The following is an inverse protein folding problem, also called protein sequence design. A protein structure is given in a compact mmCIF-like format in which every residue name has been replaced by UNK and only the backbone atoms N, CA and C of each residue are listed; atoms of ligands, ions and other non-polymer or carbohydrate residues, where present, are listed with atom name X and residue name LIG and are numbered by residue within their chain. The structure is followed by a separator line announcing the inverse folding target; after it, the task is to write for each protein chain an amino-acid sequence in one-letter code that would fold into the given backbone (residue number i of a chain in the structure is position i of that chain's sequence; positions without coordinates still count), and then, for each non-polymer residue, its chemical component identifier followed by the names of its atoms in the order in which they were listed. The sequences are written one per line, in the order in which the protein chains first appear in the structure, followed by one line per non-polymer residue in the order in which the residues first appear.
data_IF_247435320133
#
_entry.id   IF_247435320133
#
_cell.length_a   1.000
_cell.length_b   1.000
_cell.length_c   1.000
_cell.angle_alpha   90.00
_cell.angle_beta   90.00
_cell.angle_gamma   90.00
#
_symmetry.space_group_name_H-M   'P 1'
#
loop_
_entity.id
_entity.type
_entity.pdbx_description
1 polymer ?
#
# COMPACT_ATOMS: atom_id res chain seq x y z
N UNK A 1 -24.62 -9.55 -1.78
CA UNK A 1 -24.35 -8.51 -2.53
C UNK A 1 -22.87 -7.76 -2.64
N UNK A 2 -22.43 -7.19 -3.70
CA UNK A 2 -21.36 -6.90 -3.54
C UNK A 2 -20.93 -5.42 -3.68
N UNK A 3 -20.65 -4.96 -2.70
CA UNK A 3 -19.55 -3.56 -2.70
C UNK A 3 -19.42 -3.00 -3.77
N UNK A 4 -20.25 -1.51 -4.86
CA UNK A 4 -19.32 -1.22 -5.96
C UNK A 4 -18.11 -0.05 -6.05
N UNK A 5 -17.53 -0.23 -6.77
CA UNK A 5 -15.98 0.48 -6.93
C UNK A 5 -16.86 1.85 -7.38
N UNK A 6 -16.31 2.98 -6.13
CA UNK A 6 -17.07 4.22 -6.47
C UNK A 6 -16.04 5.10 -7.25
N UNK A 7 -14.91 4.53 -8.05
CA UNK A 7 -13.59 5.47 -8.54
C UNK A 7 -14.46 5.81 -10.07
N UNK A 8 -14.45 7.51 -10.25
CA UNK A 8 -14.55 7.49 -11.48
C UNK A 8 -13.23 6.95 -12.52
N UNK A 9 -13.27 6.22 -13.45
CA UNK A 9 -12.55 5.82 -14.67
C UNK A 9 -12.25 7.04 -15.55
N UNK A 10 -11.69 7.47 -16.42
CA UNK A 10 -11.38 8.63 -17.17
C UNK A 10 -11.80 7.77 -18.50
N UNK A 11 -12.25 8.31 -19.63
CA UNK A 11 -11.98 8.60 -20.81
C UNK A 11 -11.06 8.25 -21.34
N UNK A 12 -11.14 6.75 -22.25
CA UNK A 12 -9.55 6.67 -23.04
C UNK A 12 -8.64 7.78 -23.75
N UNK A 13 -7.88 7.91 -23.61
CA UNK A 13 -6.79 9.64 -23.75
C UNK A 13 -6.22 8.51 -25.50
N UNK A 14 -6.33 8.35 -26.64
CA UNK A 14 -5.68 7.80 -27.68
C UNK A 14 -4.62 8.46 -28.10
N UNK A 15 -4.55 9.51 -28.11
CA UNK A 15 -3.25 10.51 -28.01
C UNK A 15 -2.34 10.13 -26.90
N UNK A 16 -2.64 9.38 -25.96
CA UNK A 16 -1.19 9.64 -25.10
C UNK A 16 -0.78 8.17 -25.26
N UNK A 17 0.55 8.50 -25.66
CA UNK A 17 1.74 7.05 -26.36
C UNK A 17 1.68 5.73 -25.61
N UNK A 18 1.87 6.10 -23.97
CA UNK A 18 1.46 4.73 -23.05
C UNK A 18 0.47 4.13 -23.19
N UNK A 19 -0.87 5.11 -23.04
CA UNK A 19 -2.19 4.59 -22.95
C UNK A 19 -2.49 3.27 -24.24
N UNK A 20 -2.07 4.48 -25.67
CA UNK A 20 -2.21 3.35 -26.51
C UNK A 20 -1.67 2.24 -26.61
N UNK A 21 -0.31 1.71 -26.59
CA UNK A 21 0.65 1.07 -26.39
C UNK A 21 0.15 0.18 -25.27
N UNK A 22 -0.42 0.23 -23.50
CA UNK A 22 -1.61 -0.28 -23.20
C UNK A 22 -2.19 -1.07 -23.58
N UNK A 23 -3.42 -0.22 -24.35
CA UNK A 23 -4.73 -0.80 -25.00
C UNK A 23 -4.55 -1.75 -25.53
N UNK A 24 -3.61 -1.52 -26.52
CA UNK A 24 -2.87 -2.42 -27.72
C UNK A 24 -2.32 -3.81 -27.21
N UNK A 25 -1.56 -3.87 -26.11
CA UNK A 25 -1.18 -5.00 -25.57
C UNK A 25 -2.38 -5.64 -25.17
N UNK A 26 -3.41 -5.09 -24.44
CA UNK A 26 -4.46 -6.03 -23.41
C UNK A 26 -5.64 -5.89 -24.40
N UNK A 27 -5.91 -6.00 -25.45
CA UNK A 27 -6.60 -5.88 -26.54
C UNK A 27 -5.83 -7.25 -27.52
N UNK A 28 -4.69 -7.64 -27.50
CA UNK A 28 -3.53 -8.71 -28.15
C UNK A 28 -4.17 -9.94 -27.86
N UNK A 29 -4.60 -10.88 -28.70
CA UNK A 29 -5.07 -12.24 -28.61
C UNK A 29 -3.90 -13.07 -28.27
N UNK A 30 -2.79 -12.91 -29.25
CA UNK A 30 -1.72 -13.69 -29.67
C UNK A 30 -0.60 -13.45 -28.88
N UNK A 31 -0.25 -14.32 -28.36
CA UNK A 31 1.12 -14.87 -27.12
C UNK A 31 2.27 -13.81 -27.29
N UNK A 32 2.71 -14.24 -28.56
CA UNK A 32 3.87 -13.74 -29.08
C UNK A 32 4.33 -12.52 -29.51
N UNK A 33 2.85 -11.85 -30.25
CA UNK A 33 2.62 -10.32 -30.20
C UNK A 33 2.19 -9.57 -29.27
N UNK A 34 1.66 -10.37 -28.34
CA UNK A 34 1.17 -9.67 -27.03
C UNK A 34 2.71 -9.62 -26.10
N UNK A 35 3.89 -10.73 -26.14
CA UNK A 35 5.28 -10.22 -25.56
C UNK A 35 6.15 -9.18 -26.08
N UNK A 36 6.18 -9.13 -27.63
CA UNK A 36 6.17 -7.60 -28.27
C UNK A 36 5.91 -6.68 -28.01
N UNK A 37 4.38 -6.44 -27.93
CA UNK A 37 3.99 -5.28 -27.13
C UNK A 37 4.08 -5.18 -25.72
N UNK A 38 4.37 -5.91 -25.18
CA UNK A 38 5.42 -5.65 -23.46
C UNK A 38 6.34 -5.26 -23.97
N UNK A 39 7.20 -5.47 -24.47
CA UNK A 39 8.88 -5.21 -24.91
C UNK A 39 8.34 -3.90 -25.24
N UNK A 40 7.60 -3.50 -26.10
CA UNK A 40 7.10 -1.94 -27.00
C UNK A 40 7.20 -0.70 -25.37
N UNK A 41 6.00 -1.50 -24.91
CA UNK A 41 4.99 -0.67 -23.78
C UNK A 41 6.65 -0.39 -22.58
N UNK A 42 7.73 -1.61 -22.20
CA UNK A 42 9.17 -1.73 -21.47
C UNK A 42 9.66 -0.25 -22.25
N UNK A 43 9.92 -0.44 -23.20
CA UNK A 43 10.66 0.40 -24.23
C UNK A 43 10.43 1.85 -23.82
N UNK A 44 8.68 2.32 -24.36
CA UNK A 44 8.50 3.78 -24.14
C UNK A 44 8.50 3.59 -22.59
N UNK A 45 8.71 3.42 -21.43
CA UNK A 45 8.33 3.80 -20.14
C UNK A 45 9.77 3.80 -19.79
N UNK A 46 10.82 3.33 -20.33
CA UNK A 46 12.46 3.62 -20.02
C UNK A 46 12.62 4.90 -20.85
N UNK A 47 12.09 4.91 -22.20
CA UNK A 47 12.77 6.00 -23.00
C UNK A 47 11.72 7.68 -21.87
N UNK A 48 10.83 7.36 -21.51
CA UNK A 48 10.29 8.70 -20.45
C UNK A 48 11.12 8.95 -19.30
N UNK A 49 11.38 7.49 -18.69
CA UNK A 49 12.80 8.11 -17.50
C UNK A 49 13.74 8.35 -17.66
N UNK A 50 14.49 7.88 -19.04
CA UNK A 50 15.66 8.29 -19.67
C UNK A 50 16.05 9.76 -19.64
N UNK A 51 14.57 10.13 -20.40
CA UNK A 51 14.18 11.80 -20.81
C UNK A 51 13.71 12.79 -19.82
N UNK A 52 13.63 12.26 -18.25
CA UNK A 52 13.19 12.86 -17.51
C UNK A 52 11.44 13.18 -17.53
N UNK A 53 11.12 12.91 -18.54
CA UNK A 53 9.58 12.96 -18.42
C UNK A 53 8.86 12.28 -17.92
N UNK A 54 8.96 12.86 -16.06
CA UNK A 54 8.18 12.39 -15.33
C UNK A 54 6.34 12.38 -15.70
N UNK A 55 6.10 14.05 -16.49
CA UNK A 55 5.29 14.55 -16.39
C UNK A 55 4.45 13.67 -17.60
N UNK A 56 4.91 12.79 -18.34
CA UNK A 56 3.80 12.04 -19.31
C UNK A 56 3.33 10.69 -18.45
N UNK A 57 4.40 10.58 -18.23
CA UNK A 57 4.16 9.29 -17.03
C UNK A 57 3.18 9.20 -16.18
N UNK A 58 3.40 10.56 -15.44
CA UNK A 58 1.86 10.78 -14.22
C UNK A 58 0.77 11.00 -15.28
N UNK A 59 0.66 11.61 -16.25
CA UNK A 59 -0.64 11.82 -17.09
C UNK A 59 -1.03 10.80 -17.59
N UNK A 60 0.15 9.65 -18.10
CA UNK A 60 -0.32 8.66 -18.45
C UNK A 60 -1.36 7.29 -17.09
N UNK A 61 -0.73 7.48 -16.43
CA UNK A 61 -1.06 6.73 -15.00
C UNK A 61 -2.91 7.71 -14.69
N UNK A 62 -2.80 8.72 -14.60
CA UNK A 62 -3.99 9.19 -14.34
C UNK A 62 -4.98 9.09 -15.29
N UNK A 63 -4.35 9.10 -16.27
CA UNK A 63 -5.52 8.79 -18.25
C UNK A 63 -5.56 7.53 -17.94
N UNK A 64 -5.50 6.44 -17.42
CA UNK A 64 -5.63 5.29 -17.28
C UNK A 64 -7.25 4.51 -17.67
N UNK A 65 -7.63 4.33 -18.60
CA UNK A 65 -9.15 4.12 -18.79
C UNK A 65 -10.07 3.45 -17.63
N UNK A 66 -9.09 2.42 -17.42
CA UNK A 66 -9.76 1.14 -16.27
C UNK A 66 -8.67 0.68 -15.46
N UNK A 67 -8.96 0.20 -14.21
CA UNK A 67 -7.83 -0.69 -13.36
C UNK A 67 -6.78 -1.66 -13.96
N UNK A 68 -7.30 -2.31 -14.77
CA UNK A 68 -6.02 -3.36 -16.17
C UNK A 68 -5.41 -2.39 -16.54
N UNK A 69 -5.62 -1.54 -17.47
CA UNK A 69 -4.61 -0.87 -17.74
C UNK A 69 -3.86 0.37 -17.06
N UNK A 70 -4.49 0.94 -16.00
CA UNK A 70 -3.28 1.43 -15.11
C UNK A 70 -2.59 -0.04 -14.52
N UNK A 71 -2.51 -1.11 -13.66
CA UNK A 71 -2.27 -1.53 -13.62
C UNK A 71 -1.14 -2.40 -14.30
N UNK A 72 -1.30 -2.23 -15.12
CA UNK A 72 -0.68 -2.78 -16.45
C UNK A 72 0.81 -2.02 -17.07
N UNK A 73 0.00 -0.65 -16.49
CA UNK A 73 0.80 0.57 -16.86
C UNK A 73 2.14 0.73 -15.62
N UNK A 74 1.24 0.44 -14.66
CA UNK A 74 2.32 0.61 -12.98
C UNK A 74 3.11 -0.59 -12.84
N UNK A 75 2.75 -1.80 -13.20
CA UNK A 75 3.47 -2.69 -13.53
C UNK A 75 5.07 -2.66 -14.46
N UNK A 76 4.51 -2.15 -15.46
CA UNK A 76 5.95 -1.97 -16.58
C UNK A 76 6.35 -1.03 -15.98
N UNK A 77 5.70 0.03 -15.43
CA UNK A 77 7.01 0.90 -14.88
C UNK A 77 7.62 0.74 -13.70
N UNK A 78 7.65 -0.05 -12.63
CA UNK A 78 7.94 -0.71 -11.78
C UNK A 78 9.13 -1.83 -11.60
N UNK A 79 8.78 -2.62 -13.06
CA UNK A 79 9.35 -3.50 -13.58
C UNK A 79 10.65 -2.88 -14.40
N UNK A 80 10.39 -1.55 -15.01
CA UNK A 80 11.72 -1.16 -15.35
C UNK A 80 13.17 0.14 -14.57
N UNK A 81 12.44 -0.36 -13.16
CA UNK A 81 12.85 0.60 -12.59
C UNK A 81 13.38 -0.55 -11.78
N UNK A 82 12.93 -1.74 -11.49
CA UNK A 82 13.55 -3.26 -10.79
C UNK A 82 14.85 -3.43 -11.99
N UNK A 83 14.78 -3.55 -12.98
CA UNK A 83 15.70 -4.04 -14.53
C UNK A 83 15.45 -2.91 -15.26
N UNK A 84 16.41 -1.74 -14.95
CA UNK A 84 17.44 -1.12 -15.98
C UNK A 84 17.76 -1.81 -17.43
N UNK A 85 17.99 -1.24 -18.47
CA UNK A 85 18.67 -1.95 -19.96
C UNK A 85 20.09 -2.23 -19.29
N UNK A 86 20.55 -1.86 -18.31
CA UNK A 86 22.01 -1.78 -17.93
C UNK A 86 22.61 -3.00 -17.70
N UNK A 87 23.72 -3.96 -18.47
CA UNK A 87 23.58 -5.35 -17.75
C UNK A 87 24.06 -5.67 -15.86
N UNK A 88 24.95 -5.12 -15.59
CA UNK A 88 25.00 -3.99 -14.35
C UNK A 88 24.56 -3.00 -13.48
N UNK A 89 23.09 -3.18 -12.78
CA UNK A 89 22.55 -2.30 -12.01
C UNK A 89 22.21 -2.26 -10.69
N UNK A 90 21.83 -1.21 -10.10
CA UNK A 90 21.54 -1.33 -8.81
C UNK A 90 20.00 -1.25 -8.71
N UNK A 91 19.25 -2.32 -7.93
CA UNK A 91 18.32 -2.43 -7.33
C UNK A 91 17.66 -1.43 -6.01
N UNK A 92 16.96 -0.29 -6.41
CA UNK A 92 16.95 0.19 -5.14
C UNK A 92 15.28 0.11 -4.89
N UNK A 93 15.54 -0.37 -3.45
CA UNK A 93 14.28 -1.08 -3.21
C UNK A 93 13.97 0.00 -1.41
N UNK A 94 12.70 -0.27 -1.01
CA UNK A 94 12.31 -0.08 -0.11
C UNK A 94 11.77 -1.02 1.03
N UNK A 95 11.96 -1.37 2.76
CA UNK A 95 10.83 -1.69 3.16
C UNK A 95 10.13 -1.14 4.02
N UNK A 96 8.61 -1.61 3.53
CA UNK A 96 7.78 -1.09 4.47
C UNK A 96 7.62 -1.02 5.69
N UNK A 97 7.76 -0.74 6.87
CA UNK A 97 7.28 -0.96 8.08
C UNK A 97 5.99 0.02 9.01
N UNK A 98 4.70 -1.00 9.00
CA UNK A 98 3.83 -0.02 9.78
C UNK A 98 4.22 -0.68 11.66
N UNK A 99 3.79 0.75 12.09
CA UNK A 99 3.96 0.81 13.37
C UNK A 99 2.29 0.98 13.87
N UNK A 100 2.16 -0.14 14.51
CA UNK A 100 1.06 0.28 15.69
C UNK A 100 1.48 0.98 16.91
N UNK A 101 1.68 1.54 17.57
CA UNK A 101 1.94 1.83 18.44
C UNK A 101 0.82 2.72 19.17
N UNK A 102 0.92 2.83 20.77
CA UNK A 102 0.03 3.64 21.45
C UNK A 102 1.05 3.66 22.44
N UNK A 103 0.68 5.10 23.27
CA UNK A 103 0.95 5.98 24.55
C UNK A 103 0.17 6.70 25.05
N UNK A 104 0.16 6.44 26.86
CA UNK A 104 -0.98 6.89 27.51
C UNK A 104 -0.50 9.27 27.20
N UNK A 105 1.17 9.49 26.69
CA UNK A 105 1.21 10.44 27.46
C UNK A 105 2.12 10.87 25.33
N UNK A 106 2.29 11.99 24.68
CA UNK A 106 2.68 12.15 24.35
C UNK A 106 3.78 11.88 23.96
N UNK A 107 4.43 10.73 23.02
CA UNK A 107 5.98 10.07 23.39
C UNK A 107 5.95 10.16 21.56
N UNK A 108 7.21 10.19 21.10
CA UNK A 108 7.92 10.24 19.92
C UNK A 108 9.24 9.01 19.92
N UNK A 109 8.83 8.23 18.68
CA UNK A 109 9.49 6.83 18.38
C UNK A 109 10.97 7.45 18.13
N UNK A 110 11.69 6.45 17.80
CA UNK A 110 13.36 7.21 17.19
C UNK A 110 13.04 7.16 15.59
N UNK A 111 13.59 8.33 14.69
CA UNK A 111 13.85 8.26 13.00
C UNK A 111 14.87 7.15 12.89
N UNK A 112 15.55 5.97 13.35
CA UNK A 112 16.65 5.64 13.19
C UNK A 112 16.93 4.27 13.59
N UNK A 113 17.41 3.39 13.46
CA UNK A 113 17.76 1.80 13.62
C UNK A 113 18.92 1.29 13.21
N UNK A 114 19.46 0.30 13.83
CA UNK A 114 20.67 -0.78 13.34
C UNK A 114 20.68 -1.16 12.37
N UNK A 115 20.91 -0.78 11.02
CA UNK A 115 20.91 -1.63 9.94
C UNK A 115 21.25 -2.91 9.34
N UNK A 116 22.19 -2.95 10.41
CA UNK A 116 23.34 -4.43 10.34
C UNK A 116 22.49 -5.75 10.49
N UNK A 117 21.88 -5.64 12.16
CA UNK A 117 21.37 -6.48 12.68
C UNK A 117 19.86 -6.74 10.98
N UNK A 118 19.48 -6.02 10.85
CA UNK A 118 18.20 -6.29 10.10
C UNK A 118 18.44 -6.79 8.68
N UNK A 119 19.62 -6.09 8.00
CA UNK A 119 20.57 -6.61 6.38
C UNK A 119 20.73 -8.17 6.84
N UNK A 120 21.21 -8.71 8.14
CA UNK A 120 21.54 -9.64 8.29
C UNK A 120 20.92 -11.08 8.27
N UNK A 121 19.56 -10.30 8.98
CA UNK A 121 18.22 -10.96 8.99
C UNK A 121 17.84 -11.73 7.84
N UNK A 122 17.39 -10.13 6.83
CA UNK A 122 17.17 -10.48 5.32
C UNK A 122 18.03 -11.18 4.76
N UNK A 123 19.41 -11.55 4.96
CA UNK A 123 20.42 -12.56 4.29
C UNK A 123 20.19 -14.26 4.57
N UNK A 124 20.13 -14.16 6.01
CA UNK A 124 19.77 -15.47 6.82
C UNK A 124 18.87 -16.27 6.25
N UNK A 125 17.68 -15.25 5.77
CA UNK A 125 16.48 -16.16 5.53
C UNK A 125 16.23 -15.89 3.61
N UNK A 126 17.58 -15.58 3.10
CA UNK A 126 17.00 -15.53 1.72
C UNK A 126 16.69 -14.38 0.86
N UNK A 127 16.12 -13.50 1.75
CA UNK A 127 15.29 -12.48 0.93
C UNK A 127 16.68 -11.27 0.01
N UNK A 128 17.54 -11.43 1.29
CA UNK A 128 18.79 -10.52 0.17
C UNK A 128 19.98 -12.19 0.02
N UNK A 129 20.59 -12.20 -1.12
CA UNK A 129 21.09 -13.15 -1.85
C UNK A 129 22.73 -12.91 -0.76
N UNK A 130 23.10 -14.20 -0.55
CA UNK A 130 24.50 -14.01 0.59
C UNK A 130 25.47 -12.92 0.57
N UNK A 131 26.13 -13.55 -1.13
CA UNK A 131 27.16 -12.45 -1.96
C UNK A 131 27.06 -11.21 -2.05
N UNK A 132 25.45 -11.05 -2.27
CA UNK A 132 25.26 -9.50 -2.91
C UNK A 132 25.70 -8.59 -2.33
N UNK A 133 26.29 -7.78 -2.92
CA UNK A 133 26.81 -6.05 -2.90
C UNK A 133 25.55 -5.03 -2.13
N UNK A 134 24.84 -5.28 -0.83
CA UNK A 134 23.83 -4.80 -0.47
C UNK A 134 23.62 -3.31 0.38
N UNK A 135 23.34 -2.48 0.60
CA UNK A 135 23.22 -1.64 1.63
C UNK A 135 22.06 -0.90 2.23
N UNK A 136 21.45 -0.93 3.54
CA UNK A 136 20.40 -0.52 4.30
C UNK A 136 20.43 0.71 4.94
N UNK A 137 20.28 1.54 4.68
CA UNK A 137 20.27 3.04 5.49
C UNK A 137 20.01 3.03 6.74
N UNK A 138 19.18 2.67 7.40
CA UNK A 138 18.78 2.45 8.90
C UNK A 138 18.21 3.77 9.50
N UNK A 139 17.60 4.66 8.30
CA UNK A 139 16.71 5.54 8.31
C UNK A 139 15.29 5.32 8.33
N UNK A 140 14.76 5.51 8.94
CA UNK A 140 13.11 5.60 9.02
C UNK A 140 12.53 6.88 7.90
N UNK A 141 11.77 6.79 7.02
CA UNK A 141 11.65 7.53 6.02
C UNK A 141 10.13 7.66 6.24
N UNK A 142 9.77 9.00 5.57
CA UNK A 142 8.34 9.37 6.31
C UNK A 142 7.82 8.87 4.44
N UNK A 143 6.63 8.51 3.88
CA UNK A 143 6.24 8.63 2.82
C UNK A 143 6.42 9.44 2.07
N UNK A 144 6.38 10.76 2.45
CA UNK A 144 6.41 12.14 1.72
C UNK A 144 7.73 12.76 1.46
N UNK A 145 8.55 11.66 2.17
CA UNK A 145 10.20 12.14 1.25
C UNK A 145 10.57 10.99 0.66
N UNK A 146 9.92 9.86 0.16
CA UNK A 146 10.07 9.02 -1.20
C UNK A 146 9.47 9.65 -2.01
N UNK A 147 8.09 9.80 -1.68
CA UNK A 147 7.06 10.51 -2.67
C UNK A 147 7.60 11.68 -3.76
N UNK A 148 8.44 12.46 -2.86
CA UNK A 148 8.95 13.90 -3.29
C UNK A 148 10.24 13.53 -4.36
N UNK A 149 10.81 12.33 -4.52
CA UNK A 149 12.01 11.64 -5.31
C UNK A 149 10.96 11.23 -6.99
N UNK A 150 11.44 11.92 -7.70
CA UNK A 150 10.94 11.73 -9.23
C UNK A 150 11.25 9.98 -9.73
N UNK A 151 10.16 9.50 -10.59
CA UNK A 151 10.66 8.28 -10.84
C UNK A 151 11.85 8.09 -11.99
N UNK A 152 12.21 9.47 -12.56
CA UNK A 152 13.32 9.27 -13.22
C UNK A 152 14.58 9.55 -12.32
N UNK A 153 14.58 9.82 -11.51
CA UNK A 153 15.55 9.79 -10.57
C UNK A 153 15.42 8.68 -9.72
N UNK A 154 14.72 7.92 -9.49
CA UNK A 154 15.00 6.14 -9.11
C UNK A 154 15.34 5.85 -10.22
N UNK A 155 15.11 5.80 -11.33
CA UNK A 155 15.79 5.08 -12.46
C UNK A 155 17.40 5.16 -12.78
N UNK A 156 17.51 6.79 -12.45
CA UNK A 156 18.91 7.15 -12.90
C UNK A 156 19.72 6.35 -11.75
N UNK A 157 19.77 6.15 -10.14
CA UNK A 157 20.31 5.93 -9.34
C UNK A 157 20.20 4.28 -9.86
N UNK A 158 19.42 3.65 -10.47
CA UNK A 158 19.59 1.99 -11.00
C UNK A 158 20.44 1.84 -11.56
N UNK A 159 20.53 2.71 -13.10
CA UNK A 159 21.31 2.47 -14.22
C UNK A 159 22.75 3.08 -14.08
N UNK A 160 22.66 3.90 -13.36
CA UNK A 160 24.17 4.83 -12.99
C UNK A 160 24.74 4.07 -12.00
N UNK A 161 25.75 3.74 -11.66
CA UNK A 161 26.70 2.63 -11.01
C UNK A 161 27.41 3.90 -9.87
N UNK A 162 27.80 5.11 -10.80
CA UNK A 162 28.79 6.00 -9.90
C UNK A 162 27.89 6.55 -8.77
N UNK A 163 26.66 7.08 -8.69
CA UNK A 163 25.55 7.16 -7.73
C UNK A 163 25.34 5.88 -6.96
N UNK A 164 25.09 4.45 -7.56
CA UNK A 164 24.75 3.79 -6.49
C UNK A 164 25.87 3.25 -5.64
N UNK A 165 27.34 3.25 -6.02
CA UNK A 165 28.23 3.08 -5.29
C UNK A 165 28.60 4.17 -3.85
N UNK A 166 28.07 5.00 -3.81
CA UNK A 166 28.19 6.17 -2.85
C UNK A 166 27.00 5.49 -1.90
N UNK A 167 25.87 4.19 -1.84
CA UNK A 167 25.41 3.71 -0.93
C UNK A 167 24.03 3.52 -1.16
N UNK A 168 22.93 4.57 -0.13
CA UNK A 168 21.79 4.77 -0.25
C UNK A 168 21.87 6.72 -1.45
N UNK A 169 20.80 6.56 -1.92
CA UNK A 169 20.79 7.26 -3.07
C UNK A 169 21.11 8.74 -3.08
N UNK A 170 20.49 8.43 -1.54
CA UNK A 170 20.07 10.28 -1.04
C UNK A 170 20.07 10.55 0.35
N UNK A 171 20.67 12.10 0.55
CA UNK A 171 20.52 11.73 2.38
C UNK A 171 19.67 12.32 3.06
N UNK A 172 18.75 11.33 3.08
CA UNK A 172 17.31 11.42 3.40
C UNK A 172 17.16 11.55 4.63
N UNK A 173 16.78 12.45 5.14
CA UNK A 173 16.62 12.24 6.78
C UNK A 173 15.52 11.55 7.30
N UNK A 174 15.85 10.61 8.59
CA UNK A 174 14.68 9.91 9.17
C UNK A 174 13.80 10.94 9.35
N UNK A 175 12.50 9.97 9.95
CA UNK A 175 11.60 11.02 10.46
C UNK A 175 10.93 10.52 11.65
N UNK A 176 10.94 10.98 12.94
CA UNK A 176 10.54 10.57 14.05
C UNK A 176 9.21 9.87 14.20
N UNK A 177 8.49 9.92 14.63
CA UNK A 177 7.09 8.93 14.90
C UNK A 177 6.35 9.79 16.04
N UNK A 178 5.45 10.64 16.17
CA UNK A 178 5.17 11.14 16.90
C UNK A 178 3.83 10.14 17.45
N UNK A 179 3.26 9.70 18.91
CA UNK A 179 2.50 8.83 19.32
C UNK A 179 1.84 9.51 20.52
N UNK A 180 0.67 9.80 20.44
CA UNK A 180 -0.09 9.76 21.56
C UNK A 180 -1.52 9.33 21.26
N UNK A 181 -1.57 8.60 22.07
CA UNK A 181 -3.20 7.57 22.79
C UNK A 181 -3.07 6.46 21.65
N UNK A 182 -3.40 5.89 20.47
CA UNK A 182 -3.06 4.99 19.59
C UNK A 182 -2.83 5.76 18.36
N UNK A 183 -2.33 4.83 17.48
CA UNK A 183 -2.08 5.21 16.13
C UNK A 183 -1.44 4.52 15.20
N UNK A 184 -2.10 4.36 14.10
CA UNK A 184 -0.80 3.05 12.82
C UNK A 184 -0.14 4.01 11.72
N UNK A 185 1.42 3.79 11.91
CA UNK A 185 1.85 4.59 11.02
C UNK A 185 2.97 3.88 10.12
N UNK A 186 3.35 4.72 9.02
CA UNK A 186 4.25 3.86 8.39
C UNK A 186 5.47 4.19 7.75
N UNK A 187 6.29 3.59 7.88
CA UNK A 187 8.14 3.79 7.78
C UNK A 187 8.80 3.05 6.58
N UNK A 188 9.78 3.67 6.15
CA UNK A 188 10.16 2.74 4.71
C UNK A 188 11.95 3.02 5.37
N UNK A 189 12.47 1.63 5.51
CA UNK A 189 14.45 1.69 5.01
C UNK A 189 14.39 1.09 3.67
N UNK A 190 15.11 2.48 3.36
CA UNK A 190 15.48 2.71 1.78
C UNK A 190 17.08 1.51 1.90
N UNK A 191 17.12 0.56 0.97
CA UNK A 191 18.29 0.53 0.50
C UNK A 191 18.83 0.30 -1.10
N UNK A 192 20.19 -0.55 -1.36
CA UNK A 192 20.19 -0.49 -2.84
C UNK A 192 21.08 -1.76 -2.39
N UNK A 193 20.77 -2.49 -3.70
CA UNK A 193 21.49 -4.29 -4.06
C UNK A 193 21.74 -3.90 -5.19
N UNK A 194 23.13 -4.63 -5.75
CA UNK A 194 23.65 -4.46 -6.38
C UNK A 194 23.63 -5.86 -7.77
N UNK A 195 22.71 -5.79 -8.61
CA UNK A 195 22.58 -6.75 -9.56
C UNK A 195 23.62 -6.89 -10.40
N UNK A 196 24.49 -8.28 -10.33
CA UNK A 196 25.67 -8.33 -11.35
C UNK A 196 24.76 -9.08 -13.12
N UNK A 197 25.51 -8.79 -13.95
CA UNK A 197 24.62 -9.48 -15.49
C UNK A 197 24.50 -10.98 -14.92
N UNK A 198 23.63 -11.65 -15.45
CA UNK A 198 23.40 -13.33 -15.48
C UNK A 198 23.27 -14.07 -13.64
N UNK A 199 23.47 -13.15 -13.08
CA UNK A 199 23.36 -13.90 -11.49
C UNK A 199 21.58 -13.68 -11.07
N UNK A 200 21.24 -14.82 -10.46
CA UNK A 200 20.65 -14.71 -9.85
C UNK A 200 19.93 -13.22 -9.12
N UNK A 201 18.63 -12.88 -9.01
CA UNK A 201 18.22 -11.25 -8.05
C UNK A 201 19.26 -11.44 -6.76
N UNK A 202 19.45 -10.42 -6.75
CA UNK A 202 20.47 -9.81 -5.59
C UNK A 202 19.40 -9.31 -4.19
N UNK A 203 18.18 -9.00 -4.77
CA UNK A 203 17.34 -9.24 -3.69
C UNK A 203 15.93 -9.93 -4.33
N UNK A 204 15.09 -10.46 -3.63
CA UNK A 204 13.78 -10.43 -4.08
C UNK A 204 12.51 -9.63 -3.31
N UNK A 205 12.25 -8.76 -4.32
CA UNK A 205 11.40 -8.37 -4.08
C UNK A 205 9.50 -8.95 -4.20
N UNK A 206 8.51 -8.02 -3.44
CA UNK A 206 7.25 -8.48 -3.35
C UNK A 206 7.35 -10.15 -2.88
N UNK A 207 6.06 -10.65 -2.98
CA UNK A 207 5.70 -11.84 -2.50
C UNK A 207 5.26 -12.17 -1.16
N UNK A 208 5.76 -13.44 -0.60
CA UNK A 208 4.81 -13.38 0.60
C UNK A 208 6.41 -13.05 2.09
N UNK A 209 5.55 -12.87 3.16
CA UNK A 209 6.92 -12.39 4.25
C UNK A 209 7.56 -13.42 4.51
N UNK A 210 7.10 -14.59 4.66
CA UNK A 210 8.06 -16.35 5.03
C UNK A 210 8.49 -16.20 6.69
N UNK A 211 9.42 -16.69 6.57
CA UNK A 211 9.95 -16.77 7.79
C UNK A 211 10.83 -15.61 8.13
N UNK A 212 11.44 -14.48 7.51
CA UNK A 212 12.09 -13.19 7.90
C UNK A 212 11.41 -12.48 8.87
N UNK A 213 10.25 -12.11 8.82
CA UNK A 213 8.92 -11.46 9.06
C UNK A 213 9.27 -11.35 10.99
N UNK A 214 8.70 -12.42 11.51
CA UNK A 214 9.14 -12.26 12.53
C UNK A 214 10.04 -12.02 13.29
N UNK A 215 11.69 -12.59 12.68
CA UNK A 215 12.82 -12.68 13.56
C UNK A 215 13.20 -11.03 13.14
N UNK A 216 12.82 -10.16 11.99
CA UNK A 216 12.85 -8.90 11.71
C UNK A 216 12.07 -7.67 12.58
N UNK A 217 10.65 -8.28 12.70
CA UNK A 217 10.38 -7.87 13.43
C UNK A 217 10.22 -7.16 15.49
N UNK A 218 10.76 -8.67 15.74
CA UNK A 218 11.24 -8.19 16.94
C UNK A 218 12.88 -7.48 17.31
N UNK A 219 13.65 -7.89 16.25
CA UNK A 219 14.89 -6.93 15.87
C UNK A 219 14.69 -5.11 16.02
N UNK A 220 13.50 -4.98 15.28
CA UNK A 220 12.84 -3.74 15.46
C UNK A 220 12.38 -3.36 16.55
N UNK A 221 11.17 -3.68 17.11
CA UNK A 221 10.87 -3.83 18.85
C UNK A 221 11.56 -3.67 19.74
N UNK A 222 12.83 -4.59 19.67
CA UNK A 222 14.11 -4.25 20.54
C UNK A 222 14.41 -2.56 20.42
N UNK A 223 15.10 -2.68 19.01
CA UNK A 223 15.60 -1.05 18.97
C UNK A 223 14.73 -0.07 19.18
N UNK A 224 13.61 0.02 18.71
CA UNK A 224 12.71 1.13 18.67
C UNK A 224 11.98 1.09 19.97
N UNK A 225 12.65 0.42 21.40
CA UNK A 225 12.14 0.44 22.32
C UNK A 225 11.65 1.54 23.14
N UNK A 226 10.55 2.02 23.47
CA UNK A 226 10.63 3.58 24.07
C UNK A 226 9.88 3.54 25.42
N UNK A 227 9.97 4.05 26.33
CA UNK A 227 9.45 4.07 27.42
C UNK A 227 7.82 4.57 27.52
N UNK A 228 7.08 3.68 27.90
CA UNK A 228 5.75 4.14 28.24
C UNK A 228 4.87 4.16 26.64
N UNK A 229 5.92 3.59 25.76
CA UNK A 229 5.09 3.13 24.65
C UNK A 229 4.86 1.32 24.15
N UNK A 230 3.51 1.35 24.13
CA UNK A 230 3.20 0.16 23.59
C UNK A 230 3.46 0.12 21.58
N UNK A 231 4.81 -1.01 21.36
CA UNK A 231 4.97 -1.00 19.55
C UNK A 231 4.62 -2.13 19.77
N UNK A 232 4.13 -2.59 17.98
CA UNK A 232 3.75 -3.40 17.31
C UNK A 232 4.34 -3.06 15.66
N UNK A 233 6.05 -3.25 15.32
CA UNK A 233 6.36 -2.85 14.09
C UNK A 233 6.01 -3.98 13.33
N UNK A 234 5.17 -4.12 12.23
CA UNK A 234 4.58 -4.76 10.95
C UNK A 234 5.60 -4.83 9.84
N UNK A 235 6.53 -5.26 9.55
CA UNK A 235 7.16 -5.00 8.11
C UNK A 235 6.38 -5.58 7.09
N UNK A 236 6.79 -4.99 6.10
CA UNK A 236 6.22 -5.59 4.56
C UNK A 236 7.43 -6.43 3.69
N UNK A 237 6.96 -6.75 2.81
CA UNK A 237 7.89 -7.07 1.36
C UNK A 237 8.90 -6.49 0.60
N UNK A 238 9.73 -6.22 0.70
CA UNK A 238 10.74 -5.32 -0.15
C UNK A 238 10.21 -4.97 -1.39
N UNK A 239 9.86 -3.82 -2.02
CA UNK A 239 9.91 -3.54 -3.20
C UNK A 239 10.51 -2.43 -3.54
N UNK A 240 10.82 -1.97 -5.11
CA UNK A 240 11.08 -0.82 -5.59
C UNK A 240 10.40 -0.18 -5.11
N UNK A 241 10.59 1.33 -4.85
CA UNK A 241 10.32 2.55 -3.76
C UNK A 241 8.80 2.61 -4.23
N UNK A 242 8.46 3.18 -5.78
CA UNK A 242 7.26 3.21 -5.70
C UNK A 242 6.45 2.57 -5.16
N UNK A 243 6.34 0.96 -5.91
CA UNK A 243 5.77 0.08 -4.99
C UNK A 243 5.59 -0.47 -3.96
N UNK A 244 6.24 -0.16 -2.84
CA UNK A 244 6.90 -0.32 -1.75
C UNK A 244 6.03 0.86 -1.06
N UNK A 245 5.97 1.98 -0.96
CA UNK A 245 4.75 3.02 -1.06
C UNK A 245 3.63 2.77 -1.00
N UNK A 246 3.05 2.50 -1.78
CA UNK A 246 1.63 1.73 -2.41
C UNK A 246 1.60 0.88 -1.29
N UNK A 247 2.44 -0.35 -1.40
CA UNK A 247 1.92 -1.52 -0.36
C UNK A 247 2.24 -1.34 1.15
N UNK A 248 2.73 -0.15 1.41
CA UNK A 248 3.03 0.16 2.87
C UNK A 248 2.06 1.13 3.24
N UNK A 249 1.39 2.14 2.25
CA UNK A 249 0.05 2.79 2.41
C UNK A 249 -1.09 1.91 2.58
N UNK A 250 -1.34 0.72 2.11
CA UNK A 250 -2.44 -0.21 2.09
C UNK A 250 -2.66 -1.05 3.25
N UNK A 251 -1.45 -1.48 3.49
CA UNK A 251 -1.06 -2.67 5.00
C UNK A 251 -1.40 -1.75 6.24
N UNK A 252 -0.83 -0.23 5.95
CA UNK A 252 -1.32 0.54 6.95
C UNK A 252 -2.75 0.99 7.24
N UNK A 253 -3.36 1.24 6.03
CA UNK A 253 -5.17 1.12 6.07
C UNK A 253 -5.64 -0.41 7.18
N UNK A 254 -4.99 -1.38 6.38
CA UNK A 254 -5.75 -2.62 6.81
C UNK A 254 -5.53 -2.31 8.60
N UNK A 255 -4.10 -2.75 8.61
CA UNK A 255 -3.66 -2.66 10.41
C UNK A 255 -4.67 -1.29 11.46
N UNK A 256 -4.68 -0.52 10.81
CA UNK A 256 -5.97 1.15 11.32
C UNK A 256 -6.90 0.31 11.07
N UNK A 257 -7.93 -0.28 10.39
CA UNK A 257 -9.35 -0.86 10.21
C UNK A 257 -9.14 -1.77 11.68
N UNK A 258 -8.16 -2.76 11.55
CA UNK A 258 -7.90 -4.17 12.90
C UNK A 258 -7.70 -3.31 13.86
N UNK A 259 -7.25 -2.26 13.93
CA UNK A 259 -7.14 -1.42 15.28
C UNK A 259 -8.41 -0.92 15.47
N UNK A 260 -8.90 -0.21 14.69
CA UNK A 260 -10.34 0.83 15.01
C UNK A 260 -11.21 -0.33 15.18
N UNK A 261 -11.51 -1.53 14.57
CA UNK A 261 -12.99 -1.93 14.37
C UNK A 261 -12.71 -3.24 16.19
N UNK A 262 -11.31 -3.55 16.13
CA UNK A 262 -11.21 -4.21 17.64
C UNK A 262 -11.40 -3.39 18.43
N UNK A 263 -11.31 -1.94 18.69
CA UNK A 263 -11.62 -0.92 19.70
C UNK A 263 -13.26 -0.52 20.06
N UNK A 264 -13.82 -0.36 18.92
CA UNK A 264 -15.00 -0.02 18.73
C UNK A 264 -15.82 -1.09 19.12
N UNK A 265 -16.02 -2.17 18.52
CA UNK A 265 -16.34 -3.53 18.91
C UNK A 265 -16.47 -4.35 20.54
N UNK A 266 -14.93 -4.23 21.23
CA UNK A 266 -15.08 -3.92 22.79
C UNK A 266 -15.43 -2.70 23.28
N UNK A 267 -15.66 -1.97 23.24
CA UNK A 267 -16.71 -0.89 23.62
C UNK A 267 -18.00 -1.29 23.56
N UNK A 268 -18.79 -1.41 22.48
CA UNK A 268 -19.90 -1.72 22.65
C UNK A 268 -20.53 -3.18 23.42
N UNK A 269 -19.56 -4.07 23.27
CA UNK A 269 -19.79 -5.17 23.99
C UNK A 269 -19.96 -4.94 25.35
N UNK A 270 -18.80 -3.95 26.35
CA UNK A 270 -18.57 -3.92 27.51
C UNK A 270 -20.21 -2.77 27.89
N UNK A 271 -20.89 -2.61 26.64
CA UNK A 271 -22.62 -2.00 27.12
C UNK A 271 -23.68 -2.87 26.83
N UNK A 272 -23.50 -4.29 26.75
CA UNK A 272 -24.22 -5.22 26.27
C UNK A 272 -25.36 -5.00 25.02
N UNK A 273 -24.62 -4.20 24.38
CA UNK A 273 -24.72 -4.01 23.11
C UNK A 273 -25.06 -5.29 21.80
N UNK A 274 -26.24 -4.84 20.96
CA UNK A 274 -26.20 -5.52 20.02
C UNK A 274 -24.88 -4.67 18.75
N UNK A 275 -24.30 -5.48 18.25
CA UNK A 275 -23.18 -5.16 17.05
C UNK A 275 -23.97 -5.23 15.56
N UNK A 276 -23.40 -4.27 14.83
CA UNK A 276 -23.77 -4.73 13.28
C UNK A 276 -22.51 -3.92 12.72
N UNK A 277 -22.04 -4.55 11.59
CA UNK A 277 -21.10 -4.05 10.74
C UNK A 277 -21.34 -3.03 9.44
N UNK A 278 -21.42 -2.37 8.73
CA UNK A 278 -21.98 -1.29 7.67
C UNK A 278 -20.55 -1.52 6.88
N UNK A 279 -20.76 -2.08 5.32
CA UNK A 279 -19.87 -1.04 4.29
C UNK A 279 -20.34 -0.48 3.51
N UNK A 280 -20.14 0.55 2.79
CA UNK A 280 -20.41 1.37 1.95
C UNK A 280 -19.80 1.92 1.15
N UNK A 281 -19.93 2.44 -0.19
CA UNK A 281 -18.91 3.16 -1.09
C UNK A 281 -19.73 4.43 -1.75
N UNK A 282 -18.40 5.45 -1.50
CA UNK A 282 -19.33 6.92 -1.56
C UNK A 282 -18.19 7.58 -2.88
N UNK A 283 -19.03 8.75 -3.49
CA UNK A 283 -18.75 9.03 -4.84
C UNK A 283 -17.41 9.68 -4.92
N UNK A 284 -17.13 9.75 -4.01
CA UNK A 284 -15.69 10.64 -3.82
C UNK A 284 -14.51 9.51 -3.79
N UNK A 285 -14.76 8.34 -4.10
CA UNK A 285 -13.62 7.16 -4.11
C UNK A 285 -13.48 6.74 -3.11
N UNK A 286 -13.86 6.49 -1.69
CA UNK A 286 -14.10 6.09 -0.62
C UNK A 286 -14.79 5.20 -0.26
N UNK A 287 -14.50 4.11 0.39
CA UNK A 287 -15.28 3.00 1.25
C UNK A 287 -15.15 3.35 2.70
N UNK A 288 -15.96 3.27 3.44
CA UNK A 288 -16.94 3.94 4.86
C UNK A 288 -17.36 2.49 5.35
N UNK A 289 -16.45 2.25 6.02
CA UNK A 289 -17.21 0.94 7.72
C UNK A 289 -17.33 1.50 8.95
N UNK A 290 -18.76 1.55 9.05
CA UNK A 290 -19.35 1.66 10.63
C UNK A 290 -19.17 0.57 10.99
N UNK A 291 -19.54 0.33 12.48
CA UNK A 291 -19.59 -0.64 13.59
C UNK A 291 -20.85 -0.08 14.72
N UNK A 292 -22.35 -0.47 14.69
CA UNK A 292 -23.13 0.07 15.07
C UNK A 292 -23.59 -0.61 15.93
N UNK A 293 -24.40 -0.13 17.09
CA UNK A 293 -25.34 -0.98 17.70
C UNK A 293 -26.83 -0.55 17.09
N UNK A 294 -27.82 -2.00 17.00
CA UNK A 294 -28.97 -1.71 16.46
C UNK A 294 -29.92 -0.67 17.59
N UNK A 295 -31.38 0.40 17.28
CA UNK A 295 -31.69 0.86 18.05
C UNK A 295 -31.05 2.24 18.62
N UNK A 296 -29.16 2.19 18.39
CA UNK A 296 -28.67 3.31 19.15
C UNK A 296 -28.06 4.43 18.20
N UNK A 297 -28.63 5.50 17.71
CA UNK A 297 -27.97 6.55 17.04
C UNK A 297 -26.92 7.28 17.68
N UNK A 298 -26.28 7.13 18.80
CA UNK A 298 -25.40 7.29 19.63
C UNK A 298 -23.96 6.97 19.26
N UNK A 299 -24.24 5.64 19.72
CA UNK A 299 -23.12 4.69 19.96
C UNK A 299 -22.92 4.48 19.06
N UNK A 300 -22.19 4.67 17.81
CA UNK A 300 -21.20 4.06 16.43
C UNK A 300 -19.61 4.77 16.54
N UNK A 301 -19.30 4.11 15.71
CA UNK A 301 -17.90 4.64 15.10
C UNK A 301 -17.69 4.33 13.55
N UNK A 302 -17.01 5.14 12.52
CA UNK A 302 -16.66 4.60 11.39
C UNK A 302 -15.37 4.81 10.87
N UNK A 303 -14.78 4.49 9.93
CA UNK A 303 -13.49 4.57 9.51
C UNK A 303 -13.90 4.39 7.92
N UNK A 304 -12.97 5.20 7.41
CA UNK A 304 -12.38 6.09 5.86
C UNK A 304 -11.48 4.93 5.36
N UNK A 305 -11.81 4.48 4.16
CA UNK A 305 -10.68 3.46 3.36
C UNK A 305 -11.02 4.84 1.96
N UNK A 306 -9.94 5.84 2.00
CA UNK A 306 -9.84 5.93 1.17
C UNK A 306 -9.12 5.07 -0.52
N UNK A 307 -9.72 4.85 -1.91
CA UNK A 307 -9.01 3.92 -2.61
C UNK A 307 -8.08 4.65 -3.40
N UNK A 308 -6.84 3.57 -3.00
CA UNK A 308 -5.77 4.23 -4.50
C UNK A 308 -6.23 3.57 -5.58
N UNK A 309 -5.90 4.00 -6.71
CA UNK A 309 -6.20 2.95 -8.25
C UNK A 309 -5.74 2.00 -8.33
N UNK A 310 -5.21 0.97 -7.36
CA UNK A 310 -4.90 -0.39 -7.57
C UNK A 310 -5.32 -1.34 -6.21
N UNK A 311 -6.07 -0.67 -5.84
CA UNK A 311 -7.23 -1.39 -4.63
C UNK A 311 -7.84 -2.10 -4.93
N UNK A 312 -8.30 -3.58 -4.66
CA UNK A 312 -9.18 -3.93 -5.09
C UNK A 312 -10.66 -3.83 -3.53
N UNK A 313 -11.44 -3.38 -4.40
CA UNK A 313 -12.73 -3.18 -3.39
C UNK A 313 -13.44 -4.62 -3.34
N UNK A 314 -13.63 -5.27 -3.57
CA UNK A 314 -13.81 -6.75 -3.35
C UNK A 314 -12.70 -7.29 -2.28
N UNK A 315 -11.61 -7.53 -2.26
CA UNK A 315 -10.53 -7.63 -1.50
C UNK A 315 -10.69 -6.91 -0.25
N UNK A 316 -10.72 -5.61 -0.08
CA UNK A 316 -10.82 -4.74 0.86
C UNK A 316 -12.76 -5.05 1.73
N UNK A 317 -13.08 -5.26 1.22
CA UNK A 317 -14.86 -5.51 1.75
C UNK A 317 -14.55 -7.06 2.02
N UNK A 318 -14.45 -8.06 1.44
CA UNK A 318 -13.87 -9.75 1.96
C UNK A 318 -12.33 -9.47 3.14
N UNK A 319 -11.81 -8.79 3.44
CA UNK A 319 -11.26 -8.60 4.40
C UNK A 319 -11.91 -7.87 5.79
N UNK A 320 -12.72 -6.97 5.76
CA UNK A 320 -13.61 -6.28 6.78
C UNK A 320 -14.50 -7.26 7.12
N UNK A 321 -15.59 -7.88 6.20
CA UNK A 321 -16.23 -9.33 6.79
C UNK A 321 -15.19 -10.59 7.71
N UNK A 322 -14.22 -10.66 7.19
CA UNK A 322 -13.36 -11.45 8.10
C UNK A 322 -12.98 -10.89 9.24
N UNK A 323 -12.62 -9.92 9.53
CA UNK A 323 -11.95 -9.17 10.50
C UNK A 323 -13.58 -9.06 11.60
N UNK A 324 -14.92 -8.85 10.97
CA UNK A 324 -15.99 -8.79 11.91
C UNK A 324 -16.16 -10.03 12.20
N UNK A 325 -16.42 -11.28 11.69
CA UNK A 325 -16.44 -12.24 11.75
C UNK A 325 -15.28 -13.00 12.73
N UNK A 326 -14.07 -12.62 12.59
CA UNK A 326 -12.79 -13.13 13.81
C UNK A 326 -13.41 -12.27 15.31
N UNK A 327 -13.77 -11.11 15.12
CA UNK A 327 -14.16 -10.02 16.11
C UNK A 327 -16.17 -10.87 16.46
N UNK A 328 -16.79 -11.94 16.38
CA UNK A 328 -17.52 -12.56 16.37
C UNK A 328 -18.85 -11.29 16.08
N UNK A 329 -18.79 -10.49 15.97
CA UNK A 329 -20.16 -10.06 14.50
C UNK A 329 -20.34 -10.62 13.27
N UNK A 330 -21.84 -11.18 13.59
CA UNK A 330 -22.51 -11.65 12.39
C UNK A 330 -23.45 -10.84 11.66
N UNK A 331 -23.67 -9.87 12.31
CA UNK A 331 -24.38 -8.85 11.47
C UNK A 331 -24.06 -8.23 10.22
N UNK A 332 -23.23 -8.28 9.68
CA UNK A 332 -22.50 -7.09 8.55
C UNK A 332 -22.88 -7.32 7.12
N UNK A 333 -23.57 -5.64 6.83
CA UNK A 333 -24.44 -5.20 6.07
C UNK A 333 -23.51 -4.49 4.46
N UNK A 334 -23.78 -4.76 3.53
CA UNK A 334 -22.89 -4.09 2.28
C UNK A 334 -24.28 -3.43 1.94
N UNK A 335 -24.24 -2.01 1.16
CA UNK A 335 -24.88 -1.63 0.65
C UNK A 335 -24.43 -1.51 -1.36
N UNK A 336 -25.42 -1.69 -2.08
CA UNK A 336 -24.97 -2.35 -3.20
C UNK A 336 -25.41 -0.99 -3.99
N UNK A 337 -25.59 -0.02 -3.55
CA UNK A 337 -25.18 1.18 -4.13
C UNK A 337 -24.22 2.31 -3.55
N UNK A 338 -23.87 2.90 -4.79
CA UNK A 338 -23.00 3.97 -4.54
C UNK A 338 -23.48 5.83 -3.89
N UNK A 339 -23.04 5.73 -2.68
CA UNK A 339 -23.73 6.91 -1.34
C UNK A 339 -23.40 8.24 -1.84
N UNK A 340 -23.82 9.27 -1.91
CA UNK A 340 -23.60 10.72 -1.75
C UNK A 340 -22.10 10.46 -0.63
N UNK A 341 -21.70 11.46 -0.93
CA UNK A 341 -19.88 11.68 -0.30
C UNK A 341 -20.80 12.56 0.88
N UNK A 342 -21.64 13.67 0.72
CA UNK A 342 -22.33 14.52 1.88
C UNK A 342 -23.64 14.58 1.09
N UNK A 343 -24.21 14.75 2.59
CA UNK A 343 -25.57 15.64 2.44
C UNK A 343 -25.89 17.06 3.42
N UNK A 344 -26.09 17.61 2.97
CA UNK A 344 -26.20 19.19 3.99
C UNK A 344 -24.60 19.40 4.35
N UNK A 345 -23.57 19.49 3.79
CA UNK A 345 -22.01 19.71 3.83
C UNK A 345 -21.73 18.88 5.08
N UNK A 346 -22.62 17.70 5.49
CA UNK A 346 -22.05 16.93 6.32
C UNK A 346 -21.71 15.52 5.83
N UNK A 347 -20.78 14.98 6.04
CA UNK A 347 -20.23 13.18 5.55
C UNK A 347 -20.94 12.37 6.07
N UNK A 348 -21.26 11.80 4.80
CA UNK A 348 -22.31 10.49 5.13
C UNK A 348 -21.75 9.26 5.55
N UNK A 349 -22.09 8.56 6.62
CA UNK A 349 -21.97 7.36 7.11
C UNK A 349 -23.37 6.53 7.29
N UNK A 350 -23.20 5.68 7.16
CA UNK A 350 -24.76 4.59 7.17
C UNK A 350 -24.05 3.81 7.94
N UNK A 351 -25.35 3.58 8.88
CA UNK A 351 -25.14 2.99 10.37
C UNK A 351 -26.22 1.60 10.05
N UNK A 352 -26.35 0.92 11.03
CA UNK A 352 -27.19 -0.02 10.90
C UNK A 352 -28.58 0.13 10.74
N UNK A 353 -28.97 1.00 11.34
CA UNK A 353 -30.41 1.64 10.90
C UNK A 353 -30.65 1.94 9.82
N UNK A 354 -29.72 2.55 9.23
CA UNK A 354 -29.86 2.99 7.85
C UNK A 354 -30.10 2.00 6.91
N UNK A 355 -28.92 0.87 7.14
CA UNK A 355 -28.84 -0.03 6.14
C UNK A 355 -30.12 -0.82 5.63
N UNK A 356 -31.12 -0.97 6.58
CA UNK A 356 -32.52 -1.60 6.52
C UNK A 356 -33.02 -1.13 5.50
N UNK A 357 -33.26 0.21 4.94
CA UNK A 357 -33.78 1.16 4.46
C UNK A 357 -33.41 0.67 3.07
N UNK A 358 -31.92 -0.17 2.41
CA UNK A 358 -31.50 0.23 1.51
C UNK A 358 -31.09 -0.86 0.69
N UNK A 359 -31.45 -1.83 1.35
CA UNK A 359 -31.73 -3.75 1.45
C UNK A 359 -33.03 -4.13 0.68
N UNK A 360 -33.41 -4.19 -0.37
CA UNK A 360 -34.53 -4.89 -1.06
C UNK A 360 -34.89 -5.90 -0.32
N UNK A 361 -36.24 -6.33 0.03
CA UNK A 361 -36.86 -7.45 0.87
C UNK A 361 -36.49 -8.76 0.12
N UNK A 362 -35.34 -9.50 0.68
CA UNK A 362 -35.07 -11.01 0.44
C UNK A 362 -36.12 -11.48 1.09
N UNK A 363 -37.30 -12.02 -0.25
CA UNK A 363 -37.74 -13.07 0.47
C UNK A 363 -38.40 -13.31 1.99
N UNK A 364 -39.39 -13.04 2.29
CA UNK A 364 -40.69 -13.50 3.39
C UNK A 364 -41.38 -14.95 2.25
N UNK A 365 -40.15 -16.19 2.74
CA UNK A 365 -41.19 -17.37 2.52
C UNK A 365 -40.80 -18.42 3.52
#
# INVERSE_FOLDING_TARGET
MMLPDPRLMPRVAPKNELIRAVMSLLTEPDGAEAERKRGELRRLTAEKLEFDDNQSLSVALQLAPDQTAFRTLWHSLVDTLASPSTARHAVVFAVPVVLAAGSKTATTLPAQVDAAPLLAILRQHGVVRADAEVSLSGRLLHADTLASVAFSQWFRFGSFLTDAARGVPLDLAGSEVPVHEEGVFVRYLLGVAMQNPGEAPAIRLGGSMGEWGMPFMQQLNEQMKTPGVTLFPIPAVPNVVPEALRQGAALRLDVNMQMWASNIIRKLRAGNAGIAGVAAAHENGELRFTVSSPGDDKNWAAFVWPLAPLDAVERIEENFRALMAECQVEDVRVVGTIQPDRIDEVPVFLTCNDAITLTPPENLH
#
